data_IF_123392432417
#
_entry.id   IF_123392432417
#
_cell.length_a   1.000
_cell.length_b   1.000
_cell.length_c   1.000
_cell.angle_alpha   90.00
_cell.angle_beta   90.00
_cell.angle_gamma   90.00
#
_symmetry.space_group_name_H-M   'P 1'
#
loop_
_entity.id
_entity.type
_entity.pdbx_description
1 polymer ?
#
# COMPACT_ATOMS: atom_id res chain seq x y z
N UNK A 1 9.82 -16.54 -8.12
CA UNK A 1 10.02 -15.02 -8.93
C UNK A 1 10.05 -14.12 -7.72
N UNK A 2 10.89 -13.17 -7.59
CA UNK A 2 10.97 -12.29 -6.60
C UNK A 2 10.15 -10.62 -7.12
N UNK A 3 8.97 -10.48 -6.81
CA UNK A 3 8.05 -9.76 -7.69
C UNK A 3 8.38 -7.83 -7.53
N UNK A 4 9.37 -7.79 -6.65
CA UNK A 4 9.89 -6.45 -6.30
C UNK A 4 10.70 -6.39 -7.70
N UNK A 5 11.64 -7.57 -7.94
CA UNK A 5 12.87 -7.23 -8.45
C UNK A 5 12.30 -7.25 -10.28
N UNK A 6 11.01 -8.29 -10.34
CA UNK A 6 10.85 -8.34 -11.72
C UNK A 6 10.16 -6.58 -11.70
N UNK A 7 8.72 -5.86 -11.07
CA UNK A 7 8.62 -5.01 -11.15
C UNK A 7 9.46 -3.92 -11.52
N UNK A 8 10.18 -3.73 -11.09
CA UNK A 8 11.46 -2.58 -10.24
C UNK A 8 12.56 -2.65 -12.05
N UNK A 9 12.87 -3.35 -12.42
CA UNK A 9 14.09 -3.74 -13.30
C UNK A 9 13.21 -4.45 -14.11
N UNK A 10 12.95 -5.84 -14.02
CA UNK A 10 13.02 -6.78 -15.22
C UNK A 10 11.81 -6.10 -16.38
N UNK A 11 10.68 -5.77 -15.88
CA UNK A 11 9.75 -5.41 -16.66
C UNK A 11 10.24 -4.30 -17.38
N UNK A 12 11.02 -3.81 -17.04
CA UNK A 12 11.27 -2.05 -17.97
C UNK A 12 12.54 -2.74 -18.96
N UNK A 13 13.40 -3.91 -18.92
CA UNK A 13 14.25 -4.52 -19.55
C UNK A 13 13.27 -5.03 -21.12
N UNK A 14 12.20 -5.39 -20.50
CA UNK A 14 10.80 -6.19 -21.58
C UNK A 14 10.21 -5.05 -22.49
N UNK A 15 10.43 -3.92 -21.91
CA UNK A 15 10.04 -2.82 -23.04
C UNK A 15 11.01 -2.18 -24.06
N UNK A 16 10.35 -2.45 -25.05
CA UNK A 16 11.17 -1.79 -26.76
C UNK A 16 10.41 -0.74 -26.99
N UNK A 17 11.05 0.53 -26.49
CA UNK A 17 10.12 1.33 -27.44
C UNK A 17 11.21 2.56 -28.64
N UNK A 18 10.36 1.98 -29.80
CA UNK A 18 11.32 3.40 -30.74
C UNK A 18 11.23 4.45 -30.67
N UNK A 19 11.58 5.15 -31.09
CA UNK A 19 12.60 6.65 -31.08
C UNK A 19 11.51 7.89 -31.00
N UNK A 20 9.76 7.75 -31.08
CA UNK A 20 9.08 8.08 -30.73
C UNK A 20 8.51 7.70 -29.22
N UNK A 21 8.84 6.90 -28.25
CA UNK A 21 8.88 6.05 -27.08
C UNK A 21 7.10 5.47 -27.37
N UNK A 22 7.00 5.06 -28.52
CA UNK A 22 6.11 3.32 -28.44
C UNK A 22 6.14 2.48 -28.43
N UNK A 23 5.50 1.56 -27.80
CA UNK A 23 6.41 -0.10 -27.53
C UNK A 23 5.87 -0.52 -28.73
N UNK A 24 7.10 -1.34 -28.76
CA UNK A 24 7.96 -2.13 -30.11
C UNK A 24 6.77 -3.00 -30.32
N UNK A 25 7.44 -3.71 -29.52
CA UNK A 25 6.96 -5.20 -28.84
C UNK A 25 6.08 -5.55 -26.99
N UNK A 26 5.07 -5.53 -27.21
CA UNK A 26 4.04 -6.28 -26.09
C UNK A 26 4.61 -7.48 -25.49
N UNK A 27 4.75 -8.67 -26.81
CA UNK A 27 4.81 -9.86 -26.35
C UNK A 27 5.41 -10.03 -24.89
N UNK A 28 6.59 -10.06 -24.76
CA UNK A 28 7.38 -10.38 -23.43
C UNK A 28 6.86 -9.91 -22.07
N UNK A 29 5.98 -8.24 -22.50
CA UNK A 29 5.97 -7.63 -21.27
C UNK A 29 4.22 -8.18 -21.08
N UNK A 30 3.19 -8.64 -21.62
CA UNK A 30 2.18 -9.10 -21.94
C UNK A 30 2.49 -10.65 -20.66
N UNK A 31 3.39 -11.40 -21.00
CA UNK A 31 3.81 -12.69 -20.38
C UNK A 31 4.40 -12.44 -19.13
N UNK A 32 5.14 -11.68 -18.96
CA UNK A 32 5.53 -11.42 -17.81
C UNK A 32 4.37 -10.53 -16.54
N UNK A 33 3.89 -9.40 -17.59
CA UNK A 33 2.16 -9.09 -16.67
C UNK A 33 1.23 -10.47 -16.00
N UNK A 34 0.81 -11.34 -16.82
CA UNK A 34 0.32 -12.20 -16.96
C UNK A 34 0.94 -13.33 -15.57
N UNK A 35 2.24 -13.72 -15.69
CA UNK A 35 2.64 -14.06 -14.80
C UNK A 35 3.19 -13.47 -13.17
N UNK A 36 3.16 -12.43 -13.50
CA UNK A 36 2.96 -11.62 -12.17
C UNK A 36 1.06 -11.69 -11.33
N UNK A 37 0.02 -11.33 -12.56
CA UNK A 37 -0.94 -11.16 -12.21
C UNK A 37 -1.66 -12.39 -11.75
N UNK A 38 -0.99 -13.90 -12.34
CA UNK A 38 -1.61 -15.52 -12.24
C UNK A 38 -1.15 -15.81 -10.59
N UNK A 39 -0.48 -15.09 -9.97
CA UNK A 39 0.21 -15.84 -8.52
C UNK A 39 -0.59 -16.12 -7.72
N UNK A 40 -0.61 -17.38 -6.91
CA UNK A 40 -1.32 -17.71 -6.03
C UNK A 40 -0.68 -17.94 -4.75
N UNK A 41 0.18 -18.61 -4.74
CA UNK A 41 1.53 -19.25 -3.68
C UNK A 41 1.88 -17.81 -3.22
N UNK A 42 2.53 -17.98 -1.87
CA UNK A 42 2.90 -17.29 -0.69
C UNK A 42 4.19 -17.68 0.11
N UNK A 43 4.82 -17.54 0.05
CA UNK A 43 6.50 -17.76 0.40
C UNK A 43 5.44 -18.07 1.97
N UNK A 44 5.86 -19.45 2.69
CA UNK A 44 5.76 -19.75 4.21
C UNK A 44 6.91 -18.81 4.99
N UNK A 45 6.48 -18.08 5.69
CA UNK A 45 7.50 -17.59 6.67
C UNK A 45 7.51 -18.26 7.99
N UNK A 46 8.48 -18.78 8.24
CA UNK A 46 8.55 -19.12 9.67
C UNK A 46 8.50 -18.25 10.44
N UNK A 47 7.74 -18.10 11.46
CA UNK A 47 7.94 -17.06 12.72
C UNK A 47 8.48 -17.53 13.93
N UNK A 48 9.87 -16.94 13.64
CA UNK A 48 11.34 -17.45 14.57
C UNK A 48 11.05 -16.04 15.86
N UNK A 49 10.39 -15.37 15.42
CA UNK A 49 10.59 -14.58 16.92
C UNK A 49 9.06 -14.88 17.39
N UNK A 50 9.92 -14.96 19.24
CA UNK A 50 8.68 -15.24 20.35
C UNK A 50 7.70 -13.87 20.71
N UNK A 51 7.13 -13.69 21.21
CA UNK A 51 6.20 -12.98 21.63
C UNK A 51 5.31 -12.05 21.01
N UNK A 52 5.13 -12.04 19.89
CA UNK A 52 4.67 -11.48 18.13
C UNK A 52 2.96 -11.48 18.87
N UNK A 53 2.29 -10.18 18.99
CA UNK A 53 1.36 -9.98 19.26
C UNK A 53 0.65 -9.72 17.13
N UNK A 54 -0.25 -10.43 17.03
CA UNK A 54 -0.82 -10.63 15.47
C UNK A 54 -1.92 -10.91 14.90
N UNK A 55 -2.60 -9.96 14.31
CA UNK A 55 -3.96 -10.60 13.55
C UNK A 55 -4.04 -10.54 12.01
N UNK A 56 -5.06 -10.98 11.26
CA UNK A 56 -5.27 -11.26 10.25
C UNK A 56 -6.61 -10.28 9.59
N UNK A 57 -6.60 -9.44 8.78
CA UNK A 57 -7.11 -8.77 8.14
C UNK A 57 -7.07 -8.62 6.42
N UNK A 58 -8.38 -8.89 5.76
CA UNK A 58 -8.51 -9.14 4.70
C UNK A 58 -8.75 -7.62 3.38
N UNK A 59 -8.47 -7.31 2.30
CA UNK A 59 -8.79 -6.34 1.52
C UNK A 59 -9.86 -6.45 1.22
N UNK A 60 -10.48 -5.41 1.36
CA UNK A 60 -12.05 -5.11 0.36
C UNK A 60 -11.72 -4.49 -0.66
N UNK A 61 -13.10 -4.65 -1.45
CA UNK A 61 -12.81 -3.85 -2.74
C UNK A 61 -12.53 -2.23 -2.45
N UNK A 62 -11.82 -1.94 -3.65
CA UNK A 62 -10.96 -1.91 -5.00
C UNK A 62 -9.75 -3.19 -4.87
N UNK A 63 -9.22 -2.95 -3.21
CA UNK A 63 -8.09 -3.25 -2.97
C UNK A 63 -6.95 -2.18 -1.92
N UNK A 64 -5.90 -2.76 -2.57
CA UNK A 64 -5.08 -2.14 -1.88
C UNK A 64 -3.58 -1.42 -2.62
N UNK A 65 -3.36 0.14 -2.18
CA UNK A 65 -2.22 0.43 -2.95
C UNK A 65 -1.71 1.20 -1.98
N UNK A 66 0.02 0.41 -2.04
CA UNK A 66 0.93 1.05 -1.43
C UNK A 66 2.62 1.54 -1.99
N UNK A 67 3.01 2.32 -1.62
CA UNK A 67 4.13 2.66 -2.09
C UNK A 67 3.70 3.23 -3.96
N UNK A 68 2.88 4.36 -3.83
CA UNK A 68 2.59 5.31 -5.29
C UNK A 68 3.64 6.44 -5.47
N UNK A 69 4.16 6.93 -4.34
CA UNK A 69 4.82 7.78 -4.11
C UNK A 69 6.12 7.57 -5.02
N UNK A 70 6.60 6.11 -5.21
CA UNK A 70 7.54 5.90 -6.37
C UNK A 70 6.99 5.49 -8.34
N UNK A 71 7.19 6.99 -8.74
CA UNK A 71 6.20 6.85 -10.18
C UNK A 71 7.51 6.47 -10.64
N UNK A 72 6.97 5.33 -12.19
CA UNK A 72 7.83 5.20 -12.95
C UNK A 72 7.58 6.15 -14.38
N UNK A 73 9.15 6.82 -14.23
CA UNK A 73 9.31 7.63 -15.34
C UNK A 73 9.86 7.48 -16.50
N UNK A 74 9.07 7.04 -17.41
CA UNK A 74 9.97 6.36 -18.80
C UNK A 74 10.26 7.66 -19.86
N UNK A 75 11.87 7.50 -19.40
CA UNK A 75 11.76 8.80 -20.26
C UNK A 75 11.60 9.73 -21.52
N UNK A 76 10.50 10.85 -21.16
CA UNK A 76 10.09 11.68 -22.44
C UNK A 76 11.44 11.90 -22.81
N UNK A 77 11.61 12.09 -24.85
CA UNK A 77 12.46 12.67 -25.47
C UNK A 77 12.83 14.07 -24.68
N UNK A 78 13.93 14.80 -24.49
CA UNK A 78 14.15 15.79 -24.00
C UNK A 78 13.87 16.60 -25.15
N UNK A 79 12.52 17.57 -24.73
CA UNK A 79 11.68 18.26 -25.95
C UNK A 79 12.93 19.69 -26.21
N UNK A 80 13.45 19.40 -28.09
CA UNK A 80 14.94 20.21 -28.24
C UNK A 80 13.57 21.37 -28.39
N UNK A 81 14.11 22.57 -27.12
CA UNK A 81 13.91 24.08 -27.17
C UNK A 81 14.64 24.90 -27.79
N UNK A 82 14.50 23.80 -29.15
CA UNK A 82 15.29 24.98 -30.67
C UNK A 82 15.03 24.80 -31.88
N UNK A 83 13.20 25.08 -32.09
CA UNK A 83 13.33 24.66 -33.72
C UNK A 83 11.28 25.29 -33.29
N UNK A 84 11.76 26.79 -33.93
CA UNK A 84 10.84 27.52 -34.38
C UNK A 84 8.91 26.74 -34.56
N UNK A 85 7.89 27.53 -33.91
CA UNK A 85 6.45 27.20 -34.09
C UNK A 85 6.48 26.61 -35.14
N UNK A 86 6.15 25.58 -35.54
CA UNK A 86 5.76 24.35 -36.04
C UNK A 86 4.01 24.32 -35.73
N UNK A 87 2.80 24.29 -36.42
CA UNK A 87 1.70 24.16 -36.08
C UNK A 87 1.18 23.10 -35.83
N UNK A 88 0.54 23.11 -35.36
CA UNK A 88 0.24 21.84 -33.98
C UNK A 88 -0.76 21.10 -35.13
N UNK A 89 -0.71 19.75 -34.94
CA UNK A 89 -1.29 19.16 -36.04
C UNK A 89 -2.64 18.51 -34.96
N UNK A 90 -3.33 19.12 -34.61
CA UNK A 90 -4.51 18.62 -33.42
C UNK A 90 -4.90 17.34 -34.53
N UNK A 91 -4.67 16.55 -33.66
CA UNK A 91 -5.09 15.20 -34.66
C UNK A 91 -4.43 13.31 -33.87
N UNK A 92 -2.82 13.93 -33.32
CA UNK A 92 -2.73 12.68 -32.36
C UNK A 92 -2.82 12.24 -30.81
N UNK A 93 -3.78 11.45 -31.12
CA UNK A 93 -3.97 10.91 -29.65
C UNK A 93 -2.83 10.52 -29.09
N UNK A 94 -2.18 10.82 -28.13
CA UNK A 94 -1.29 10.33 -27.65
C UNK A 94 -1.60 9.25 -26.64
N UNK A 95 -1.32 8.00 -27.33
CA UNK A 95 -1.71 6.38 -26.35
C UNK A 95 -0.60 6.75 -25.62
N UNK A 96 -1.00 7.28 -23.93
CA UNK A 96 -0.93 6.76 -23.07
C UNK A 96 0.02 5.38 -23.19
N UNK A 97 1.46 5.11 -22.45
CA UNK A 97 1.55 3.59 -23.11
C UNK A 97 1.02 2.70 -21.96
N UNK A 98 0.60 1.47 -22.55
CA UNK A 98 -0.50 0.57 -21.86
C UNK A 98 0.64 -0.02 -20.43
N UNK A 99 1.80 0.54 -19.92
CA UNK A 99 2.20 0.55 -18.86
C UNK A 99 1.97 0.53 -17.81
N UNK A 100 2.52 0.25 -16.72
CA UNK A 100 2.35 0.88 -14.92
C UNK A 100 3.39 1.96 -15.07
N UNK A 101 2.18 3.21 -14.73
CA UNK A 101 3.23 4.39 -14.23
C UNK A 101 3.05 5.00 -12.83
N UNK A 102 2.01 4.19 -12.04
CA UNK A 102 2.71 4.34 -10.21
C UNK A 102 3.33 3.20 -10.14
N UNK A 103 4.05 3.34 -8.50
CA UNK A 103 5.12 2.24 -8.10
C UNK A 103 4.30 1.53 -7.11
N UNK A 104 5.10 0.63 -7.06
CA UNK A 104 4.39 -0.31 -5.77
C UNK A 104 5.30 -0.37 -4.57
N UNK A 105 5.34 -0.53 -3.00
CA UNK A 105 6.20 -1.04 -2.40
C UNK A 105 6.15 -2.83 -2.31
N UNK A 106 7.45 -2.98 -2.26
CA UNK A 106 7.69 -4.69 -2.20
C UNK A 106 8.94 -4.38 -1.28
N UNK A 107 8.73 -5.90 -0.31
CA UNK A 107 9.85 -5.95 0.23
C UNK A 107 10.97 -6.63 -0.70
N UNK A 108 12.36 -6.21 -0.30
CA UNK A 108 13.56 -6.89 -0.84
C UNK A 108 13.60 -7.74 -1.38
N UNK A 109 13.55 -8.71 0.25
CA UNK A 109 13.91 -10.36 0.37
C UNK A 109 12.97 -11.03 -0.34
N UNK A 110 11.37 -10.82 0.23
CA UNK A 110 10.52 -11.97 -0.15
C UNK A 110 10.12 -11.53 -1.62
N UNK A 111 10.08 -10.48 -2.13
CA UNK A 111 9.54 -9.57 -2.82
C UNK A 111 7.92 -9.54 -3.40
N UNK A 112 7.63 -9.37 -1.70
CA UNK A 112 5.17 -9.28 -1.65
C UNK A 112 5.22 -8.05 -1.50
N UNK A 113 4.52 -7.55 -2.13
CA UNK A 113 3.83 -6.30 -1.60
C UNK A 113 3.76 -6.45 -0.12
N UNK A 114 4.26 -5.28 0.41
CA UNK A 114 4.19 -5.13 2.13
C UNK A 114 3.60 -3.43 2.39
N UNK A 115 3.19 -3.98 3.67
CA UNK A 115 2.75 -2.32 4.29
C UNK A 115 3.88 -2.31 5.39
N UNK A 116 5.18 -1.31 5.27
CA UNK A 116 6.02 -1.48 5.91
C UNK A 116 5.15 -0.63 7.42
N UNK A 117 5.84 -1.46 8.68
CA UNK A 117 5.31 -1.05 10.26
C UNK A 117 5.37 0.52 10.24
N UNK A 118 6.24 1.58 9.74
CA UNK A 118 6.53 2.81 9.66
C UNK A 118 5.53 3.37 9.22
N UNK A 119 4.56 3.27 7.91
CA UNK A 119 3.40 3.15 7.77
C UNK A 119 2.43 3.17 8.30
N UNK A 120 2.19 1.71 9.09
CA UNK A 120 1.31 0.83 9.99
C UNK A 120 1.67 2.44 10.96
N UNK A 121 2.47 2.40 12.11
CA UNK A 121 2.84 3.20 13.01
C UNK A 121 2.34 4.42 12.73
N UNK A 122 2.79 4.98 11.53
CA UNK A 122 2.39 6.94 11.13
C UNK A 122 0.70 6.69 11.15
N UNK A 123 0.06 5.92 10.29
CA UNK A 123 -1.18 5.79 10.37
C UNK A 123 -2.11 5.89 11.42
N UNK A 124 -1.40 4.88 12.46
CA UNK A 124 -2.29 4.81 13.85
C UNK A 124 -1.98 5.43 14.58
N UNK A 125 -0.62 6.42 14.76
CA UNK A 125 -0.45 7.60 15.25
C UNK A 125 -1.41 9.17 14.90
N UNK A 126 -1.31 9.20 13.55
CA UNK A 126 -2.67 10.17 12.87
C UNK A 126 -4.02 9.84 13.14
N UNK A 127 -4.65 8.94 13.12
CA UNK A 127 -5.48 8.24 13.44
C UNK A 127 -5.95 8.64 15.16
N UNK A 128 -5.05 8.45 16.07
CA UNK A 128 -5.24 8.61 17.37
C UNK A 128 -4.79 10.70 17.93
N UNK A 129 -4.06 11.11 17.10
CA UNK A 129 -4.04 12.48 17.27
C UNK A 129 -5.60 13.43 16.44
N UNK A 130 -6.12 12.67 15.52
CA UNK A 130 -7.02 13.16 14.47
C UNK A 130 -8.61 13.04 15.27
N UNK A 131 -8.32 11.36 15.83
CA UNK A 131 -10.04 11.18 16.55
C UNK A 131 -9.55 10.95 18.21
N UNK A 132 -11.07 11.05 18.49
CA UNK A 132 -10.97 10.73 20.36
C UNK A 132 -11.77 9.09 20.25
N UNK A 133 -10.85 8.43 20.08
CA UNK A 133 -10.85 7.25 20.47
C UNK A 133 -10.57 6.74 21.68
N UNK A 134 -10.49 7.75 22.75
CA UNK A 134 -10.55 7.24 23.87
C UNK A 134 -11.70 7.96 24.77
N UNK A 135 -12.26 8.51 24.25
CA UNK A 135 -13.92 9.14 24.92
C UNK A 135 -14.66 8.25 24.31
N UNK A 136 -14.77 8.07 25.83
CA UNK A 136 -16.77 7.38 26.32
C UNK A 136 -17.32 7.89 26.24
N UNK A 137 -18.80 8.00 25.34
CA UNK A 137 -19.71 8.57 25.06
C UNK A 137 -20.98 7.74 25.85
N UNK A 138 -21.85 8.15 26.86
CA UNK A 138 -23.25 7.58 27.37
C UNK A 138 -24.04 6.74 26.17
N UNK A 139 -23.99 5.41 26.41
CA UNK A 139 -24.60 4.33 25.29
C UNK A 139 -24.18 4.03 24.65
N UNK A 140 -22.87 4.34 24.92
CA UNK A 140 -21.45 3.01 23.73
C UNK A 140 -21.51 2.08 24.42
N UNK A 141 -20.69 0.78 23.89
CA UNK A 141 -20.05 -0.36 24.27
C UNK A 141 -19.10 0.84 25.04
N UNK A 142 -18.54 0.23 26.42
CA UNK A 142 -17.40 0.81 26.95
C UNK A 142 -16.01 -0.51 26.52
N UNK A 143 -15.29 0.40 25.77
CA UNK A 143 -13.91 -0.40 25.65
C UNK A 143 -13.13 -0.34 26.53
N UNK A 144 -11.73 -1.15 26.25
CA UNK A 144 -10.53 -1.36 27.03
C UNK A 144 -9.74 0.09 27.46
N UNK A 145 -9.66 0.48 26.11
CA UNK A 145 -8.87 1.99 26.28
C UNK A 145 -9.78 3.21 26.46
N UNK A 146 -11.33 2.96 26.80
CA UNK A 146 -11.83 4.28 27.38
C UNK A 146 -11.16 4.32 28.58
N UNK A 147 -11.05 5.99 28.28
CA UNK A 147 -10.47 7.03 29.61
C UNK A 147 -8.62 6.79 29.32
N UNK A 148 -8.23 6.28 28.42
CA UNK A 148 -6.92 6.82 28.21
C UNK A 148 -6.15 7.92 28.08
N UNK A 149 -5.29 8.52 28.82
CA UNK A 149 -5.25 9.93 28.19
C UNK A 149 -4.26 9.70 26.59
N UNK A 150 -4.75 10.31 25.70
CA UNK A 150 -4.32 11.15 24.36
C UNK A 150 -2.83 11.14 24.59
N UNK A 151 -2.35 12.60 25.13
CA UNK A 151 -1.05 12.77 24.93
C UNK A 151 0.11 11.42 25.60
N UNK A 152 -0.55 10.62 26.72
CA UNK A 152 0.08 9.72 27.57
C UNK A 152 0.49 8.64 26.72
N UNK A 153 -0.44 8.61 25.97
CA UNK A 153 -0.01 6.92 24.91
C UNK A 153 0.36 7.23 23.68
N UNK A 154 0.41 8.54 23.29
CA UNK A 154 0.91 8.25 21.86
C UNK A 154 2.67 8.58 22.18
N UNK A 155 3.24 10.06 23.57
CA UNK A 155 4.44 9.47 24.26
C UNK A 155 5.05 8.65 24.42
N UNK A 156 4.20 7.21 25.15
CA UNK A 156 4.77 6.47 25.05
C UNK A 156 4.99 5.24 24.46
N UNK A 157 3.71 5.45 23.59
CA UNK A 157 3.72 4.07 22.57
C UNK A 157 4.36 4.69 20.70
N UNK A 158 4.16 5.73 20.81
CA UNK A 158 4.49 6.32 19.56
C UNK A 158 6.04 6.55 19.58
N UNK A 159 6.13 7.88 20.69
CA UNK A 159 7.70 8.52 21.01
C UNK A 159 8.55 7.53 21.62
N UNK A 160 7.56 7.22 22.43
CA UNK A 160 9.21 6.01 23.36
C UNK A 160 9.76 7.13 24.50
N UNK A 161 9.17 7.75 24.60
CA UNK A 161 9.77 9.52 25.53
C UNK A 161 10.60 8.48 26.63
N UNK A 162 11.58 8.96 27.26
CA UNK A 162 11.61 8.22 28.31
C UNK A 162 12.81 6.90 28.31
N UNK A 163 12.09 5.95 27.71
CA UNK A 163 12.40 4.51 26.93
C UNK A 163 13.83 4.29 26.20
N UNK A 164 14.27 2.98 26.37
CA UNK A 164 15.56 2.77 25.47
C UNK A 164 15.10 1.86 24.52
N UNK A 165 15.51 1.57 23.49
CA UNK A 165 14.65 1.25 22.14
C UNK A 165 14.56 0.02 22.68
N UNK A 166 14.74 -0.76 23.68
CA UNK A 166 14.86 -2.16 23.55
C UNK A 166 13.15 -2.42 24.36
N UNK A 167 12.68 -1.65 24.94
CA UNK A 167 11.77 -1.05 25.86
C UNK A 167 10.39 -0.21 25.24
N UNK A 168 10.70 -0.46 23.89
CA UNK A 168 9.62 0.46 22.83
C UNK A 168 8.58 -0.67 22.37
N UNK A 169 7.49 -0.34 22.06
CA UNK A 169 6.84 -0.94 20.98
C UNK A 169 7.44 -1.07 19.86
N UNK A 170 7.01 -1.97 19.17
CA UNK A 170 7.76 -2.37 17.58
C UNK A 170 6.90 -3.10 16.60
N UNK A 171 6.78 -2.10 15.69
CA UNK A 171 5.47 -2.31 14.41
C UNK A 171 6.51 -2.96 13.46
N UNK A 172 5.78 -4.38 13.46
CA UNK A 172 6.85 -4.88 12.13
C UNK A 172 5.83 -4.64 10.33
N UNK A 173 6.34 -5.02 9.48
CA UNK A 173 5.93 -5.02 8.19
C UNK A 173 4.65 -6.43 8.02
N UNK A 174 3.61 -5.55 7.54
CA UNK A 174 2.55 -6.11 7.14
C UNK A 174 2.20 -7.20 6.32
N UNK A 175 2.54 -8.39 5.78
CA UNK A 175 2.48 -9.67 5.03
C UNK A 175 1.05 -10.17 4.24
N UNK A 176 1.22 -10.10 3.16
CA UNK A 176 0.16 -10.77 2.20
C UNK A 176 0.02 -12.42 2.60
N UNK A 177 -0.67 -13.59 3.51
CA UNK A 177 -0.49 -14.28 3.63
C UNK A 177 -1.65 -15.54 3.05
N UNK A 178 -2.73 -14.97 2.57
CA UNK A 178 -3.66 -16.16 1.80
C UNK A 178 -4.38 -15.09 0.91
N UNK A 179 -4.95 -15.79 -0.09
CA UNK A 179 -5.41 -14.94 -1.06
C UNK A 179 -6.80 -15.35 -1.06
N UNK A 180 -8.55 -15.08 -1.04
CA UNK A 180 -9.77 -15.83 -1.44
C UNK A 180 -9.79 -16.29 -2.65
N UNK A 181 -10.60 -17.29 -2.44
CA UNK A 181 -10.84 -18.25 -3.64
C UNK A 181 -10.10 -18.69 -4.81
N UNK A 182 -10.62 -18.20 -5.83
CA UNK A 182 -9.74 -18.09 -7.10
C UNK A 182 -9.21 -17.07 -7.59
N UNK A 183 -8.87 -15.76 -6.69
CA UNK A 183 -8.32 -14.49 -6.77
C UNK A 183 -7.13 -14.94 -6.84
N UNK A 184 -6.49 -13.81 -7.45
CA UNK A 184 -4.89 -13.46 -7.37
C UNK A 184 -3.98 -12.35 -6.84
N UNK A 185 -3.14 -12.60 -6.04
CA UNK A 185 -2.43 -11.72 -5.53
C UNK A 185 -2.40 -10.05 -6.50
N UNK A 186 -2.56 -9.70 -6.97
CA UNK A 186 -2.82 -8.48 -8.01
C UNK A 186 -3.68 -8.71 -8.81
N UNK A 187 -4.18 -7.31 -9.21
CA UNK A 187 -4.79 -6.91 -10.26
C UNK A 187 -4.20 -5.57 -10.77
N UNK A 188 -4.61 -4.85 -11.98
CA UNK A 188 -4.23 -3.65 -12.44
C UNK A 188 -5.35 -2.89 -12.61
N UNK A 189 -5.07 -1.19 -12.44
CA UNK A 189 -6.92 -0.70 -12.31
C UNK A 189 -5.75 0.82 -13.18
N UNK A 190 -6.87 2.06 -13.48
CA UNK A 190 -6.83 2.78 -14.30
C UNK A 190 -7.49 4.09 -13.47
N UNK A 191 -6.68 4.89 -13.43
CA UNK A 191 -7.36 6.32 -13.33
C UNK A 191 -7.12 7.71 -14.19
N UNK A 192 -8.02 8.41 -14.09
CA UNK A 192 -8.31 9.06 -14.90
C UNK A 192 -7.94 10.36 -14.27
N UNK A 193 -7.24 11.54 -14.42
CA UNK A 193 -6.87 12.87 -14.34
C UNK A 193 -7.53 13.54 -14.99
N UNK A 194 -8.30 14.22 -14.77
CA UNK A 194 -9.21 15.40 -15.04
C UNK A 194 -9.04 16.75 -15.00
N UNK A 195 -7.55 17.02 -15.68
CA UNK A 195 -7.06 18.65 -15.57
C UNK A 195 -8.34 19.75 -16.27
N UNK A 196 -8.95 18.86 -16.91
CA UNK A 196 -10.10 20.05 -17.67
C UNK A 196 -11.03 19.14 -18.17
N UNK A 197 -12.50 19.56 -17.25
CA UNK A 197 -13.96 18.19 -17.67
C UNK A 197 -14.25 18.36 -19.10
N UNK A 198 -13.73 19.08 -19.96
CA UNK A 198 -13.63 19.53 -21.66
C UNK A 198 -12.44 18.95 -22.45
N UNK A 199 -11.73 18.66 -21.77
CA UNK A 199 -10.51 17.65 -22.53
C UNK A 199 -10.62 16.16 -22.34
N UNK A 200 -10.25 14.91 -23.07
CA UNK A 200 -10.48 13.75 -23.01
C UNK A 200 -9.36 13.22 -21.51
N UNK A 201 -9.94 12.17 -20.82
CA UNK A 201 -8.98 12.21 -19.95
C UNK A 201 -7.94 11.17 -20.35
N UNK A 202 -6.71 11.99 -19.64
CA UNK A 202 -5.35 11.08 -19.97
C UNK A 202 -5.59 9.46 -18.98
N UNK A 203 -5.74 8.05 -19.43
CA UNK A 203 -6.03 7.02 -18.18
C UNK A 203 -4.58 6.80 -17.80
N UNK A 204 -4.11 6.65 -16.18
CA UNK A 204 -2.86 5.82 -15.91
C UNK A 204 -3.46 4.33 -15.08
N UNK A 205 -2.73 3.80 -15.91
CA UNK A 205 -2.64 2.53 -15.42
C UNK A 205 -1.74 2.17 -14.10
N UNK A 206 -1.74 1.46 -12.92
CA UNK A 206 -1.16 1.19 -11.89
C UNK A 206 -1.45 -0.33 -11.66
N UNK A 207 -0.65 -0.81 -10.76
CA UNK A 207 -0.53 -2.12 -10.32
C UNK A 207 -1.15 -1.99 -9.05
N UNK A 208 -2.13 -3.33 -8.35
CA UNK A 208 -2.87 -2.73 -7.18
C UNK A 208 -3.07 -4.42 -6.41
N UNK A 209 -2.64 -4.10 -5.07
CA UNK A 209 -3.48 -6.05 -4.33
C UNK A 209 -4.66 -5.81 -4.86
N UNK A 210 -4.90 -6.96 -5.02
CA UNK A 210 -6.22 -7.44 -5.28
C UNK A 210 -7.42 -7.09 -3.97
N UNK A 211 -8.92 -7.04 -4.53
CA UNK A 211 -9.51 -7.36 -2.65
C UNK A 211 -9.42 -8.89 -2.33
N UNK A 212 -9.84 -9.42 -1.19
CA UNK A 212 -9.59 -10.97 -0.85
C UNK A 212 -8.07 -11.32 -0.47
N UNK A 213 -7.25 -10.08 -0.35
CA UNK A 213 -5.99 -10.79 0.19
C UNK A 213 -5.70 -10.16 1.09
N UNK A 214 -5.22 -11.60 2.10
CA UNK A 214 -5.47 -11.52 4.02
C UNK A 214 -3.75 -11.32 3.89
N UNK A 215 -3.75 -9.86 4.89
CA UNK A 215 -2.47 -9.02 5.18
C UNK A 215 -2.59 -9.67 6.99
N UNK A 216 -1.28 -10.23 7.24
CA UNK A 216 -0.84 -10.14 8.55
C UNK A 216 -0.41 -9.00 9.24
N UNK A 217 -0.97 -8.42 10.00
CA UNK A 217 -0.12 -7.61 11.18
C UNK A 217 0.70 -8.03 12.36
N UNK A 218 1.76 -7.44 12.72
CA UNK A 218 2.47 -8.16 13.44
C UNK A 218 2.73 -7.01 13.93
N UNK A 219 3.13 -7.03 15.53
CA UNK A 219 3.64 -6.14 16.34
C UNK A 219 4.51 -7.09 17.71
N UNK A 220 5.72 -6.45 18.27
CA UNK A 220 6.09 -6.61 19.34
C UNK A 220 5.78 -5.39 20.59
N UNK A 221 4.28 -6.10 21.22
CA UNK A 221 4.54 -4.69 22.55
C UNK A 221 4.78 -5.00 23.52
N UNK A 222 4.99 -3.96 24.51
CA UNK A 222 5.49 -4.38 26.12
C UNK A 222 4.44 -4.18 26.59
N UNK A 223 4.01 -4.77 28.01
CA UNK A 223 3.39 -4.48 28.63
C UNK A 223 3.56 -3.54 29.70
N UNK A 224 2.91 -2.69 29.52
CA UNK A 224 3.03 -0.93 30.11
C UNK A 224 2.31 -0.89 31.36
N UNK A 225 2.04 -1.83 31.87
CA UNK A 225 0.41 -2.13 33.23
C UNK A 225 -0.49 -1.28 32.34
N UNK A 226 -0.38 -0.09 31.99
CA UNK A 226 -1.90 0.74 31.33
C UNK A 226 -2.35 0.90 30.47
N UNK A 227 -1.51 0.65 29.30
CA UNK A 227 -1.52 0.40 27.89
C UNK A 227 -1.33 -1.66 27.73
N UNK A 228 -2.29 -2.39 28.03
CA UNK A 228 -2.08 -4.05 28.22
C UNK A 228 -2.00 -4.31 26.56
N UNK A 229 -1.04 -5.38 26.27
CA UNK A 229 -1.06 -5.80 24.88
C UNK A 229 -2.53 -5.77 24.04
N UNK A 230 -3.03 -7.07 24.45
CA UNK A 230 -4.66 -7.41 24.25
C UNK A 230 -5.40 -5.94 24.00
N UNK A 231 -5.44 -4.71 24.37
CA UNK A 231 -5.88 -3.96 24.55
C UNK A 231 -4.70 -3.20 23.45
N UNK A 232 -3.95 -2.50 23.21
CA UNK A 232 -3.58 -1.99 22.07
C UNK A 232 -3.43 -3.10 20.80
N UNK A 233 -3.74 -4.31 21.12
CA UNK A 233 -4.24 -5.05 19.22
C UNK A 233 -5.40 -4.92 19.09
N UNK A 234 -6.19 -4.46 20.21
CA UNK A 234 -7.51 -4.69 19.88
C UNK A 234 -8.18 -3.19 19.14
N UNK A 235 -7.51 -1.97 20.31
CA UNK A 235 -7.35 -0.90 18.87
C UNK A 235 -7.17 -0.71 18.06
N UNK A 236 -6.07 -1.11 17.76
CA UNK A 236 -5.22 -0.20 16.38
C UNK A 236 -6.00 -1.73 15.17
N UNK A 237 -5.82 -2.68 15.74
CA UNK A 237 -7.30 -3.69 14.58
C UNK A 237 -8.47 -2.68 14.45
N UNK A 238 -9.03 -1.90 15.68
CA UNK A 238 -10.15 -1.18 15.07
C UNK A 238 -10.08 -0.24 14.31
N UNK A 239 -8.54 0.84 14.52
CA UNK A 239 -7.87 1.38 13.72
C UNK A 239 -8.05 1.39 12.32
N UNK A 240 -7.51 0.28 12.24
CA UNK A 240 -7.19 0.16 10.59
C UNK A 240 -8.66 -0.36 9.68
N UNK A 241 -9.43 -1.06 10.78
CA UNK A 241 -10.69 -1.80 10.10
C UNK A 241 -11.64 0.03 9.97
N UNK A 242 -11.62 0.61 10.84
CA UNK A 242 -12.19 2.24 10.58
C UNK A 242 -11.98 2.71 9.08
N UNK A 243 -10.04 3.17 9.27
CA UNK A 243 -10.06 3.94 8.07
C UNK A 243 -9.06 3.15 7.09
N UNK A 244 -8.77 2.29 7.12
CA UNK A 244 -7.71 1.85 6.37
C UNK A 244 -6.04 2.13 6.51
N UNK A 245 -5.79 1.53 5.27
CA UNK A 245 -4.34 1.78 5.18
C UNK A 245 -3.82 2.14 3.29
N UNK A 246 -2.39 2.63 3.46
CA UNK A 246 -2.11 2.86 2.47
C UNK A 246 -2.64 4.05 1.45
N UNK A 247 -2.66 4.12 -0.05
CA UNK A 247 -3.00 5.33 -0.58
C UNK A 247 -4.23 5.08 -1.19
N UNK A 248 -4.81 6.42 -1.44
CA UNK A 248 -6.43 6.71 -2.41
C UNK A 248 -7.62 6.12 -1.02
N UNK A 249 -7.11 6.04 0.06
CA UNK A 249 -8.04 5.54 1.36
C UNK A 249 -9.66 6.36 1.39
N UNK A 250 -9.68 7.41 1.19
CA UNK A 250 -10.90 8.53 0.54
C UNK A 250 -11.49 7.96 -0.70
N UNK A 251 -11.13 7.23 -1.42
CA UNK A 251 -11.97 6.56 -3.01
C UNK A 251 -11.74 4.97 -2.88
N UNK A 252 -11.91 4.78 -1.55
CA UNK A 252 -11.95 2.86 -0.86
C UNK A 252 -10.85 2.24 -1.17
N UNK A 253 -9.36 2.38 -1.68
CA UNK A 253 -8.29 1.48 -1.66
C UNK A 253 -7.90 1.33 -0.18
N UNK A 254 -6.96 0.22 0.66
CA UNK A 254 -6.83 -0.01 1.65
C UNK A 254 -7.92 -0.17 2.54
N UNK A 255 -8.93 -0.49 2.25
CA UNK A 255 -10.32 -0.94 3.44
C UNK A 255 -9.95 -2.29 3.55
N UNK A 256 -9.80 -2.57 4.38
CA UNK A 256 -9.60 -3.90 5.58
C UNK A 256 -11.29 -4.66 6.25
N UNK A 257 -11.18 -5.88 6.15
CA UNK A 257 -12.36 -6.47 6.60
C UNK A 257 -11.82 -7.51 7.22
N UNK A 258 -12.59 -7.91 8.41
CA UNK A 258 -12.75 -9.39 9.69
C UNK A 258 -12.77 -10.54 8.58
N UNK A 259 -12.39 -11.60 8.60
CA UNK A 259 -12.59 -12.51 8.30
C UNK A 259 -14.14 -13.20 9.14
#
# INVERSE_FOLDING_TARGET
>A
MNFGKWYYRNYFDTLKLDNDGKLLDTSRFNKGTDELLGRKQFPKFEENITDVSSFDLTTSYPGLLCGIGYHHEINKPKENKGAGRSRRNEGQKKESGDFYQLGMYFDYTSGLPVIPGSSIKGALRSAIEEWDFFEYKEGDEQKVWSGWEKEEFIKEIFEGEGKSIYDRDIFLDAYPVSVSGDSSLFGDDYITHHENPLKDPNPVRFLRVNPGVTYRFRFLFRNNGTFTVEAKEKLFREIILTFGLGAKTNVGYGQFTDK
#
